data_IF_384362275103
#
_entry.id   IF_384362275103
#
_cell.length_a   1.000
_cell.length_b   1.000
_cell.length_c   1.000
_cell.angle_alpha   90.00
_cell.angle_beta   90.00
_cell.angle_gamma   90.00
#
_symmetry.space_group_name_H-M   'P 1'
#
loop_
_entity.id
_entity.type
_entity.pdbx_description
1 polymer ?
#
# COMPACT_ATOMS: atom_id res chain seq x y z
N UNK A 1 4.57 10.49 -63.94
CA UNK A 1 6.05 11.60 -64.16
C UNK A 1 6.57 12.26 -63.74
N UNK A 2 7.11 12.51 -62.50
CA UNK A 2 7.94 13.45 -62.11
C UNK A 2 8.68 13.33 -60.64
N UNK A 3 9.79 12.98 -60.62
CA UNK A 3 11.02 12.46 -59.16
C UNK A 3 9.71 12.79 -57.81
N UNK A 4 10.41 11.45 -57.34
CA UNK A 4 11.87 11.47 -56.60
C UNK A 4 13.22 12.53 -56.75
N UNK A 5 12.92 12.34 -55.35
CA UNK A 5 14.63 13.55 -54.91
C UNK A 5 13.91 14.12 -53.52
N UNK A 6 14.46 13.93 -52.24
CA UNK A 6 14.68 14.01 -51.01
C UNK A 6 15.57 12.66 -50.72
N UNK A 7 16.42 11.59 -50.93
CA UNK A 7 17.04 11.01 -49.85
C UNK A 7 18.06 11.80 -49.15
N UNK A 8 18.24 11.34 -48.00
CA UNK A 8 19.67 10.84 -47.01
C UNK A 8 20.03 12.57 -47.20
N UNK A 9 19.69 12.94 -45.39
CA UNK A 9 21.21 13.96 -44.96
C UNK A 9 21.20 13.15 -43.49
N UNK A 10 21.58 11.58 -43.29
CA UNK A 10 22.50 11.11 -42.33
C UNK A 10 23.39 11.65 -42.09
N UNK A 11 23.50 11.69 -40.57
CA UNK A 11 24.85 12.04 -40.05
C UNK A 11 25.86 13.28 -39.87
N UNK A 12 25.72 13.87 -39.31
CA UNK A 12 26.90 14.64 -39.05
C UNK A 12 26.70 16.76 -38.46
N UNK A 13 26.45 16.54 -36.92
CA UNK A 13 27.06 17.48 -35.77
C UNK A 13 27.62 16.71 -34.61
N UNK A 14 28.78 16.11 -35.02
CA UNK A 14 29.61 15.99 -34.27
C UNK A 14 30.52 17.10 -33.77
N UNK A 15 30.04 17.74 -33.05
CA UNK A 15 30.53 19.01 -32.00
C UNK A 15 31.45 18.49 -31.76
N UNK A 16 33.00 18.39 -31.83
CA UNK A 16 33.80 18.28 -30.45
C UNK A 16 33.48 19.78 -30.07
N UNK A 17 33.27 19.38 -28.92
CA UNK A 17 33.29 20.13 -27.41
C UNK A 17 34.22 19.78 -26.65
N UNK A 18 36.07 19.73 -26.96
CA UNK A 18 36.95 19.28 -25.99
C UNK A 18 37.11 20.14 -24.85
N UNK A 19 36.71 20.18 -23.57
CA UNK A 19 37.30 20.47 -22.06
C UNK A 19 36.59 21.63 -21.95
N UNK A 20 35.57 21.01 -20.75
CA UNK A 20 35.18 21.89 -19.42
C UNK A 20 34.12 21.10 -19.13
N UNK A 21 34.64 20.90 -17.37
CA UNK A 21 33.49 20.01 -16.74
C UNK A 21 32.48 21.20 -15.93
N UNK A 22 31.30 20.82 -17.09
CA UNK A 22 29.82 20.94 -16.08
C UNK A 22 29.41 19.58 -16.04
N UNK A 23 29.05 19.01 -15.11
CA UNK A 23 28.30 17.95 -14.49
C UNK A 23 26.87 18.28 -14.86
N UNK A 24 26.46 17.17 -15.08
CA UNK A 24 24.80 17.07 -16.05
C UNK A 24 23.81 17.72 -15.10
N UNK A 25 23.23 18.83 -15.77
CA UNK A 25 21.97 19.49 -16.10
C UNK A 25 21.08 18.21 -16.85
N UNK A 26 20.98 16.90 -15.91
CA UNK A 26 20.07 15.99 -16.71
C UNK A 26 18.43 16.87 -15.92
N UNK A 27 17.59 17.84 -17.07
CA UNK A 27 16.51 17.94 -17.09
C UNK A 27 15.48 17.53 -15.60
N UNK A 28 15.06 18.04 -14.67
CA UNK A 28 14.00 17.39 -13.99
C UNK A 28 12.93 17.38 -14.68
N UNK A 29 12.40 17.51 -16.18
CA UNK A 29 11.64 17.34 -16.63
C UNK A 29 11.49 16.05 -17.06
N UNK A 30 12.53 15.25 -17.66
CA UNK A 30 11.98 13.93 -17.46
C UNK A 30 12.00 12.82 -16.57
N UNK A 31 11.74 13.23 -15.05
CA UNK A 31 11.76 12.39 -14.18
C UNK A 31 10.30 12.83 -14.13
N UNK A 32 9.69 14.42 -14.00
CA UNK A 32 8.23 14.27 -13.32
C UNK A 32 7.59 13.56 -14.62
N UNK A 33 7.91 13.24 -15.78
CA UNK A 33 7.09 12.81 -16.95
C UNK A 33 6.88 10.95 -17.00
N UNK A 34 8.23 10.23 -15.99
CA UNK A 34 7.81 9.12 -15.89
C UNK A 34 6.87 8.78 -14.31
N UNK A 35 7.29 9.98 -13.71
CA UNK A 35 6.39 9.61 -12.43
C UNK A 35 4.90 10.14 -12.66
N UNK A 36 4.59 10.91 -13.62
CA UNK A 36 3.29 11.25 -13.82
C UNK A 36 2.66 10.17 -14.31
N UNK A 37 3.10 9.15 -15.77
CA UNK A 37 2.64 8.24 -16.49
C UNK A 37 2.16 6.78 -15.47
N UNK A 38 3.60 6.83 -14.04
CA UNK A 38 3.36 5.26 -13.73
C UNK A 38 2.24 6.07 -12.72
N UNK A 39 2.15 7.08 -11.98
CA UNK A 39 0.60 7.60 -10.89
C UNK A 39 -0.81 7.59 -12.01
N UNK A 40 -0.74 7.75 -13.12
CA UNK A 40 -1.92 7.27 -14.42
C UNK A 40 -2.37 6.21 -14.28
N UNK A 41 -1.34 5.28 -14.51
CA UNK A 41 -1.17 3.89 -14.73
C UNK A 41 -1.89 3.29 -13.39
N UNK A 42 -1.03 3.57 -11.82
CA UNK A 42 -1.96 3.25 -10.86
C UNK A 42 -3.13 3.69 -10.69
N UNK A 43 -3.58 4.95 -11.26
CA UNK A 43 -4.96 5.22 -10.92
C UNK A 43 -6.03 4.21 -11.33
N UNK A 44 -5.51 4.27 -13.31
CA UNK A 44 -6.34 3.27 -13.56
C UNK A 44 -6.55 2.19 -13.45
N UNK A 45 -5.78 1.37 -12.65
CA UNK A 45 -5.56 0.11 -11.96
C UNK A 45 -6.70 0.62 -11.15
N UNK A 46 -6.42 1.26 -9.98
CA UNK A 46 -7.56 1.76 -9.05
C UNK A 46 -9.05 1.29 -9.71
N UNK A 47 -9.44 2.20 -10.52
CA UNK A 47 -11.00 2.63 -10.49
C UNK A 47 -11.17 1.51 -12.17
N UNK A 48 -10.69 0.28 -11.95
CA UNK A 48 -10.91 -0.83 -12.81
C UNK A 48 -11.31 -1.62 -11.43
N UNK A 49 -10.74 -1.73 -10.42
CA UNK A 49 -10.66 -2.57 -9.27
C UNK A 49 -11.82 -2.34 -8.71
N UNK A 50 -12.09 -0.70 -8.30
CA UNK A 50 -13.07 -0.30 -7.75
C UNK A 50 -14.40 -0.63 -8.44
N UNK A 51 -14.22 -0.41 -9.98
CA UNK A 51 -15.42 -1.02 -10.89
C UNK A 51 -16.01 -2.35 -10.87
N UNK A 52 -14.83 -2.95 -11.34
CA UNK A 52 -14.95 -4.59 -10.49
C UNK A 52 -16.09 -5.07 -9.21
N UNK A 53 -15.24 -4.22 -8.62
CA UNK A 53 -16.06 -4.68 -7.17
C UNK A 53 -17.57 -3.97 -7.53
N UNK A 54 -17.71 -2.81 -7.46
CA UNK A 54 -19.19 -2.14 -7.99
C UNK A 54 -20.29 -3.06 -8.87
N UNK A 55 -19.72 -3.31 -9.84
CA UNK A 55 -20.39 -3.64 -11.06
C UNK A 55 -21.03 -5.19 -11.00
N UNK A 56 -19.33 -5.78 -11.35
CA UNK A 56 -19.43 -7.40 -11.06
C UNK A 56 -19.49 -8.47 -9.76
N UNK A 57 -19.63 -7.57 -8.75
CA UNK A 57 -19.62 -7.91 -7.79
C UNK A 57 -20.69 -8.08 -7.09
N UNK A 58 -20.46 -9.86 -6.54
CA UNK A 58 -21.44 -10.16 -5.50
C UNK A 58 -21.97 -9.16 -4.28
N UNK A 59 -21.22 -8.05 -3.86
CA UNK A 59 -21.90 -6.94 -2.96
C UNK A 59 -23.09 -6.28 -3.18
N UNK A 60 -23.08 -5.81 -4.90
CA UNK A 60 -24.12 -5.17 -5.61
C UNK A 60 -25.36 -6.35 -5.64
N UNK A 61 -24.91 -7.52 -5.22
CA UNK A 61 -26.70 -8.26 -5.52
C UNK A 61 -26.71 -8.41 -4.26
N UNK A 62 -25.58 -8.78 -2.83
CA UNK A 62 -26.28 -8.57 -1.43
C UNK A 62 -26.52 -7.18 -0.85
N UNK A 63 -26.29 -6.43 -1.58
CA UNK A 63 -26.76 -5.07 -1.45
C UNK A 63 -28.89 -4.64 -1.90
N UNK A 64 -28.62 -5.23 -2.86
CA UNK A 64 -30.36 -5.35 -3.54
C UNK A 64 -30.97 -5.92 -2.85
N UNK A 65 -30.71 -7.15 -2.56
CA UNK A 65 -31.69 -8.54 -1.63
C UNK A 65 -31.61 -8.62 -0.32
N UNK A 66 -30.77 -7.29 0.38
CA UNK A 66 -30.36 -7.15 1.90
C UNK A 66 -31.57 -6.54 2.37
N UNK A 67 -32.26 -6.16 1.29
CA UNK A 67 -33.67 -5.09 1.97
C UNK A 67 -32.96 -3.79 2.77
N UNK A 68 -31.71 -3.97 3.22
CA UNK A 68 -31.28 -2.63 3.90
C UNK A 68 -31.48 -1.13 3.24
N UNK A 69 -32.16 0.21 3.39
CA UNK A 69 -31.95 0.86 2.45
C UNK A 69 -31.00 1.87 2.92
N UNK A 70 -30.26 2.13 3.81
CA UNK A 70 -28.80 2.64 4.12
C UNK A 70 -27.79 1.75 3.01
N UNK A 71 -27.73 0.43 3.25
CA UNK A 71 -26.80 -0.10 1.95
C UNK A 71 -27.16 0.15 0.72
N UNK A 72 -28.55 0.33 0.33
CA UNK A 72 -28.95 0.73 -1.09
C UNK A 72 -27.96 2.27 -1.37
N UNK A 73 -28.55 3.42 -0.83
CA UNK A 73 -28.19 4.58 -0.64
C UNK A 73 -26.54 4.63 -0.75
N UNK A 74 -25.89 3.60 0.03
CA UNK A 74 -24.18 3.74 0.14
C UNK A 74 -23.69 3.00 -1.18
N UNK A 75 -24.17 2.28 -1.40
CA UNK A 75 -23.76 1.57 -3.19
C UNK A 75 -24.07 2.64 -4.03
N UNK A 76 -25.55 3.31 -4.28
CA UNK A 76 -25.49 4.84 -5.26
C UNK A 76 -24.31 5.85 -5.04
N UNK A 77 -24.03 6.23 -3.60
CA UNK A 77 -22.93 7.39 -3.57
C UNK A 77 -21.81 6.47 -4.38
N UNK A 78 -21.16 5.53 -3.85
CA UNK A 78 -19.89 4.53 -4.62
C UNK A 78 -20.05 5.00 -5.85
N UNK A 79 -21.52 4.45 -6.35
CA UNK A 79 -21.59 4.75 -7.97
C UNK A 79 -21.34 6.30 -8.34
N UNK A 80 -21.67 6.87 -8.00
CA UNK A 80 -21.56 8.13 -8.47
C UNK A 80 -20.28 8.87 -8.07
N UNK A 81 -19.60 8.47 -6.92
CA UNK A 81 -18.04 8.89 -6.76
C UNK A 81 -17.03 8.26 -8.12
N UNK A 82 -17.45 6.94 -8.12
CA UNK A 82 -16.93 6.21 -9.30
C UNK A 82 -17.24 7.24 -10.81
N UNK A 83 -18.56 7.12 -10.91
CA UNK A 83 -18.01 7.91 -12.08
C UNK A 83 -17.53 9.84 -12.65
N UNK A 84 -17.71 10.12 -11.21
CA UNK A 84 -17.22 11.92 -10.99
C UNK A 84 -15.79 11.34 -11.02
N UNK A 85 -14.74 10.11 -10.44
CA UNK A 85 -13.52 9.79 -10.25
C UNK A 85 -12.90 9.24 -11.83
N UNK A 86 -13.68 8.92 -12.85
CA UNK A 86 -13.41 8.40 -13.61
C UNK A 86 -13.69 9.70 -15.13
N UNK A 87 -14.39 10.36 -14.67
CA UNK A 87 -14.62 11.71 -15.75
C UNK A 87 -13.39 13.05 -14.92
N UNK A 88 -13.19 12.93 -13.80
CA UNK A 88 -11.71 13.68 -13.47
C UNK A 88 -10.21 12.87 -14.13
N UNK A 89 -10.40 11.74 -14.05
CA UNK A 89 -9.45 10.82 -14.82
C UNK A 89 -9.22 11.03 -15.85
N UNK A 90 -10.22 10.77 -16.66
CA UNK A 90 -10.32 11.48 -17.95
C UNK A 90 -9.78 12.92 -18.42
N UNK A 91 -10.14 13.72 -17.79
CA UNK A 91 -9.83 14.85 -17.79
C UNK A 91 -8.52 15.57 -17.39
N UNK A 92 -7.47 14.54 -16.97
CA UNK A 92 -6.25 14.62 -15.88
C UNK A 92 -6.39 15.61 -14.45
N UNK A 93 -7.43 15.25 -14.07
CA UNK A 93 -7.51 15.81 -12.55
C UNK A 93 -7.06 14.93 -11.71
N UNK A 94 -5.97 13.92 -11.95
CA UNK A 94 -5.23 12.98 -11.20
C UNK A 94 -5.65 12.66 -9.79
N UNK A 95 -5.22 14.34 -9.44
CA UNK A 95 -5.55 14.08 -7.49
C UNK A 95 -6.59 14.05 -6.99
N UNK A 96 -7.49 14.72 -7.36
CA UNK A 96 -9.09 14.61 -7.11
C UNK A 96 -10.04 13.25 -7.70
N UNK A 97 -9.24 12.60 -8.45
CA UNK A 97 -9.91 11.24 -8.96
C UNK A 97 -9.33 10.52 -7.79
N UNK A 98 -8.01 10.35 -7.50
CA UNK A 98 -7.63 9.56 -6.75
C UNK A 98 -8.11 9.72 -5.13
N UNK A 99 -8.50 11.00 -4.24
CA UNK A 99 -9.20 11.11 -3.62
C UNK A 99 -10.68 10.67 -3.67
N UNK A 100 -11.24 10.93 -4.76
CA UNK A 100 -13.11 10.08 -4.82
C UNK A 100 -12.54 8.30 -5.10
N UNK A 101 -11.62 8.05 -5.99
CA UNK A 101 -11.32 6.57 -5.64
C UNK A 101 -11.17 6.13 -4.40
N UNK A 102 -10.52 6.64 -3.60
CA UNK A 102 -9.94 6.41 -1.60
C UNK A 102 -11.02 6.72 -1.00
N UNK A 103 -11.94 7.33 -1.38
CA UNK A 103 -13.63 7.50 -0.24
C UNK A 103 -14.67 6.29 -0.48
N UNK A 104 -14.28 6.16 -2.31
CA UNK A 104 -15.50 5.17 -2.56
C UNK A 104 -15.00 3.87 -2.42
N UNK A 105 -13.47 3.71 -1.94
CA UNK A 105 -13.26 2.08 -1.29
C UNK A 105 -13.70 2.37 0.16
N UNK A 106 -13.13 3.03 0.44
CA UNK A 106 -13.71 3.16 2.05
C UNK A 106 -14.99 3.03 2.39
N UNK A 107 -15.93 3.11 1.69
CA UNK A 107 -17.64 3.25 1.46
C UNK A 107 -18.13 1.51 1.22
N UNK A 108 -17.01 1.32 -0.15
CA UNK A 108 -17.68 0.28 -0.38
C UNK A 108 -17.39 -1.89 0.78
N UNK A 109 -15.90 -1.07 1.68
CA UNK A 109 -15.58 -1.74 2.19
C UNK A 109 -17.01 -1.63 3.98
N UNK A 110 -17.38 -0.61 3.78
CA UNK A 110 -18.50 -0.57 4.94
C UNK A 110 -19.55 -1.19 4.06
N UNK A 111 -19.56 -1.47 2.85
CA UNK A 111 -20.94 -1.25 2.02
C UNK A 111 -20.38 -3.38 2.36
N UNK A 112 -19.62 -3.80 2.21
CA UNK A 112 -19.40 -4.97 2.00
C UNK A 112 -19.18 -5.85 3.32
N UNK A 113 -19.56 -5.33 4.77
CA UNK A 113 -19.54 -5.22 5.93
C UNK A 113 -20.93 -5.62 6.28
N UNK A 114 -21.38 -4.20 5.78
CA UNK A 114 -23.11 -3.93 6.00
C UNK A 114 -24.34 -5.50 5.33
N UNK A 115 -23.89 -5.91 4.29
CA UNK A 115 -24.13 -6.78 3.72
C UNK A 115 -23.27 -8.06 3.47
N UNK A 116 -22.20 -8.58 4.76
CA UNK A 116 -21.67 -9.69 5.09
C UNK A 116 -22.59 -11.10 5.05
N UNK A 117 -21.86 -11.85 4.20
CA UNK A 117 -22.60 -13.37 4.06
C UNK A 117 -22.04 -14.08 5.32
N UNK A 118 -23.46 -14.03 5.96
CA UNK A 118 -23.09 -14.81 7.40
C UNK A 118 -21.96 -15.71 7.77
N UNK A 119 -22.06 -16.75 6.43
CA UNK A 119 -21.05 -18.28 6.27
C UNK A 119 -19.42 -17.70 6.15
N UNK A 120 -19.53 -16.74 5.27
CA UNK A 120 -18.01 -16.43 5.01
C UNK A 120 -17.33 -15.18 5.90
N UNK A 121 -18.65 -14.54 7.01
CA UNK A 121 -18.18 -14.07 7.60
C UNK A 121 -17.48 -14.45 8.72
N UNK A 122 -17.98 -15.77 9.33
CA UNK A 122 -17.75 -16.77 10.10
C UNK A 122 -16.33 -16.88 10.09
N UNK A 123 -16.20 -17.52 8.93
CA UNK A 123 -14.88 -18.09 8.64
C UNK A 123 -13.74 -16.87 8.35
N UNK A 124 -14.19 -15.34 8.10
CA UNK A 124 -13.17 -14.46 8.42
C UNK A 124 -12.80 -14.10 9.83
N UNK A 125 -13.82 -13.99 10.93
CA UNK A 125 -14.14 -13.77 11.82
C UNK A 125 -13.01 -14.82 12.49
N UNK A 126 -13.09 -16.54 12.70
CA UNK A 126 -12.35 -17.11 12.51
C UNK A 126 -10.41 -17.17 12.58
N UNK A 127 -10.22 -16.83 11.10
CA UNK A 127 -9.10 -16.53 10.61
C UNK A 127 -8.45 -15.57 11.36
N UNK A 128 -9.08 -14.47 11.42
CA UNK A 128 -8.23 -13.40 12.26
C UNK A 128 -8.56 -13.32 14.21
N UNK A 129 -8.94 -14.46 14.02
CA UNK A 129 -9.16 -15.14 15.62
C UNK A 129 -7.84 -16.09 15.96
N UNK A 130 -8.11 -16.37 15.32
CA UNK A 130 -6.65 -17.58 15.05
C UNK A 130 -5.54 -16.56 14.83
N UNK A 131 -5.18 -15.88 13.74
CA UNK A 131 -3.97 -14.81 13.56
C UNK A 131 -3.83 -14.04 15.12
N UNK A 132 -4.36 -13.10 15.63
CA UNK A 132 -4.24 -13.04 16.55
C UNK A 132 -4.19 -13.48 17.72
N UNK A 133 -4.51 -14.64 18.16
CA UNK A 133 -4.19 -15.92 18.80
C UNK A 133 -2.70 -15.89 19.18
N UNK A 134 -2.78 -16.90 17.46
CA UNK A 134 -1.19 -16.78 17.45
C UNK A 134 0.40 -15.85 17.58
N UNK A 135 -0.37 -14.57 17.28
CA UNK A 135 0.44 -13.36 17.78
C UNK A 135 0.47 -13.48 19.28
N UNK A 136 -0.31 -13.41 20.05
CA UNK A 136 -0.52 -12.89 21.60
C UNK A 136 0.19 -14.42 21.65
N UNK A 137 0.03 -15.43 21.54
CA UNK A 137 0.70 -16.46 22.00
C UNK A 137 2.06 -16.64 21.57
N UNK A 138 2.47 -15.97 20.54
CA UNK A 138 4.11 -15.88 20.49
C UNK A 138 4.49 -14.53 21.33
N UNK A 139 4.02 -13.85 21.52
CA UNK A 139 4.28 -12.45 22.62
C UNK A 139 4.42 -13.34 24.37
N UNK A 140 3.46 -14.10 24.66
CA UNK A 140 3.91 -14.68 25.96
C UNK A 140 5.12 -15.61 25.67
N UNK A 141 5.17 -16.48 25.01
CA UNK A 141 6.35 -17.28 24.56
C UNK A 141 7.47 -16.39 24.56
N UNK A 142 7.45 -15.38 24.57
CA UNK A 142 9.02 -14.42 24.16
C UNK A 142 9.45 -13.68 25.73
N UNK A 143 7.63 -13.54 26.12
CA UNK A 143 8.08 -12.96 27.50
C UNK A 143 8.52 -14.04 28.43
N UNK A 144 7.68 -14.87 28.55
CA UNK A 144 7.88 -16.54 29.02
C UNK A 144 9.77 -16.71 29.18
N UNK A 145 10.82 -16.54 27.40
CA UNK A 145 11.72 -16.91 27.81
C UNK A 145 12.72 -16.03 27.84
N UNK A 146 12.45 -14.61 28.30
CA UNK A 146 13.03 -13.32 28.34
C UNK A 146 13.00 -13.58 30.70
N UNK A 147 11.60 -13.77 31.17
CA UNK A 147 12.05 -14.46 32.44
C UNK A 147 12.78 -15.57 32.82
N UNK A 148 12.50 -16.35 31.95
CA UNK A 148 13.40 -18.09 31.75
C UNK A 148 15.29 -17.35 32.01
N UNK A 149 15.09 -16.47 31.42
CA UNK A 149 16.63 -15.77 31.05
C UNK A 149 16.95 -15.27 32.45
N UNK A 150 16.42 -13.95 32.69
CA UNK A 150 16.44 -13.41 33.83
C UNK A 150 16.55 -14.20 35.49
N UNK A 151 16.36 -15.53 35.45
CA UNK A 151 16.23 -16.96 36.48
C UNK A 151 17.50 -17.55 36.37
N UNK A 152 18.07 -17.62 35.31
CA UNK A 152 19.58 -18.40 34.69
C UNK A 152 20.32 -16.98 34.78
N UNK A 153 20.38 -15.65 34.74
CA UNK A 153 21.94 -14.96 35.21
C UNK A 153 21.60 -14.52 36.89
N UNK A 154 20.39 -14.84 37.61
CA UNK A 154 20.31 -14.57 39.03
C UNK A 154 21.35 -16.16 39.92
N UNK A 155 21.74 -17.38 38.86
CA UNK A 155 22.57 -18.32 39.20
C UNK A 155 23.53 -17.61 39.09
N UNK A 156 24.46 -16.58 38.33
CA UNK A 156 25.34 -16.34 37.82
C UNK A 156 26.06 -14.64 38.88
N UNK A 157 25.54 -14.17 40.02
CA UNK A 157 26.28 -13.93 40.95
C UNK A 157 27.21 -14.48 41.54
N UNK A 158 28.73 -13.98 41.18
CA UNK A 158 29.60 -14.45 42.17
C UNK A 158 29.40 -14.52 43.31
N UNK A 159 29.81 -15.31 44.47
CA UNK A 159 29.52 -15.84 45.80
C UNK A 159 30.27 -13.92 46.70
N UNK A 160 29.78 -13.36 47.02
CA UNK A 160 29.81 -12.34 48.19
C UNK A 160 31.03 -12.78 48.98
N UNK A 161 31.42 -14.31 49.20
CA UNK A 161 32.78 -14.32 49.74
C UNK A 161 34.03 -14.32 48.65
N UNK A 162 33.93 -14.00 47.17
CA UNK A 162 35.15 -13.42 46.78
C UNK A 162 35.43 -12.47 46.79
N UNK A 163 34.72 -11.08 46.46
CA UNK A 163 34.36 -10.20 46.64
C UNK A 163 35.15 -9.45 48.00
N UNK A 164 35.15 -9.76 49.06
CA UNK A 164 36.19 -9.10 50.35
C UNK A 164 37.12 -9.97 50.72
N UNK A 165 37.96 -10.81 49.45
CA UNK A 165 39.26 -11.13 49.46
C UNK A 165 40.22 -10.10 48.98
N UNK A 166 39.79 -9.84 47.47
CA UNK A 166 40.55 -8.91 46.80
C UNK A 166 40.69 -7.15 47.61
N UNK A 167 39.77 -6.76 48.50
CA UNK A 167 39.89 -5.66 49.21
C UNK A 167 41.37 -5.41 50.00
N UNK A 168 41.91 -6.52 50.85
CA UNK A 168 42.56 -6.89 52.05
C UNK A 168 44.14 -6.86 51.28
N UNK A 169 44.51 -6.94 50.00
CA UNK A 169 45.74 -7.13 49.09
C UNK A 169 45.72 -5.82 48.31
N UNK A 170 45.53 -4.91 49.18
CA UNK A 170 45.40 -3.65 48.14
C UNK A 170 45.84 -2.14 49.44
N UNK A 171 45.55 -2.51 50.45
CA UNK A 171 45.67 -1.73 51.86
C UNK A 171 47.44 -2.10 52.47
#
# INVERSE_FOLDING_TARGET
>A
MKFFYVLQLSLLFIFLFEGSSMGGLILPAYSAVVEEENGQRALKQKLMYLEKMIFSSTISQRVNSSGKPEAIALLNEVQNNFNQANEMFTAGELEKANELISKSYTMAGKLSQMVADKKNQQQKDQAQFEGLHKQSHSYLKTLEALASEEESLSGYLPDKSIITAQIHEAA
#
